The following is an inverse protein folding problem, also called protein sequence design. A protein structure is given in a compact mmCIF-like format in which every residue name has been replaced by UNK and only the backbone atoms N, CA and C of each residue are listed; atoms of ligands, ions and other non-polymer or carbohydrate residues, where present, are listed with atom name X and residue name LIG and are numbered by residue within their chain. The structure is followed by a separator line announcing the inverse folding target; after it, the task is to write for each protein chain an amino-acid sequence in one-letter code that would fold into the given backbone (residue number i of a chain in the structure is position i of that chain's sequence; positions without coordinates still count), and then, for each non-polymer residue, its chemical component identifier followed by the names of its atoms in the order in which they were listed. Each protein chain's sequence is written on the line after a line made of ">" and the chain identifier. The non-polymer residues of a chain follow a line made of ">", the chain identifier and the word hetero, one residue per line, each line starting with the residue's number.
data_IF_715954220159
#
_entry.id   IF_715954220159
#
_cell.length_a   1.000
_cell.length_b   1.000
_cell.length_c   1.000
_cell.angle_alpha   90.00
_cell.angle_beta   90.00
_cell.angle_gamma   90.00
#
_symmetry.space_group_name_H-M   'P 1'
#
loop_
_entity.id
_entity.type
_entity.pdbx_description
1 polymer ?
#
# COMPACT_ATOMS: atom_id res chain seq x y z
N UNK A 1 12.89 -14.44 16.52
CA UNK A 1 14.19 -14.07 16.40
C UNK A 1 14.49 -14.21 17.69
N UNK A 2 15.30 -15.13 17.93
CA UNK A 2 16.66 -15.50 18.99
C UNK A 2 17.82 -14.75 18.62
N UNK A 3 18.21 -13.59 18.96
CA UNK A 3 19.18 -13.04 19.28
C UNK A 3 20.77 -13.90 18.96
N UNK A 4 21.37 -14.70 18.08
CA UNK A 4 22.93 -15.26 18.26
C UNK A 4 23.57 -14.44 19.18
N UNK A 5 24.92 -14.95 19.95
CA UNK A 5 25.81 -14.27 20.60
C UNK A 5 26.22 -13.41 19.55
N UNK A 6 26.80 -11.66 20.07
CA UNK A 6 27.27 -10.62 19.62
C UNK A 6 28.52 -11.25 19.05
N UNK A 7 28.96 -10.79 17.92
CA UNK A 7 30.70 -11.24 17.23
C UNK A 7 31.24 -9.86 17.88
N UNK A 8 32.43 -9.72 17.44
CA UNK A 8 33.55 -9.12 18.51
C UNK A 8 34.31 -8.54 16.79
N UNK A 9 35.39 -7.46 16.61
CA UNK A 9 35.53 -7.41 15.32
C UNK A 9 37.04 -8.31 15.14
N UNK A 10 37.02 -9.51 15.67
CA UNK A 10 37.99 -10.50 15.46
C UNK A 10 37.51 -11.56 15.24
N UNK A 11 37.98 -12.76 14.84
CA UNK A 11 38.01 -14.17 14.37
C UNK A 11 36.81 -15.02 15.35
N UNK A 12 36.01 -15.21 15.35
CA UNK A 12 34.64 -15.78 16.37
C UNK A 12 33.87 -16.92 15.52
N UNK A 13 33.50 -17.74 17.05
CA UNK A 13 33.07 -18.88 16.82
C UNK A 13 32.14 -19.13 16.90
N UNK A 14 30.76 -18.36 15.88
CA UNK A 14 29.24 -18.60 16.40
C UNK A 14 28.16 -19.69 16.07
N UNK A 15 27.76 -20.15 17.06
CA UNK A 15 27.04 -20.84 16.80
C UNK A 15 24.92 -21.26 17.13
N UNK A 16 24.41 -20.75 16.15
CA UNK A 16 23.00 -20.82 16.28
C UNK A 16 22.01 -21.89 17.26
N UNK A 17 20.90 -22.06 17.18
CA UNK A 17 19.61 -22.94 17.95
C UNK A 17 19.14 -23.60 16.50
N UNK A 18 17.72 -24.28 17.19
CA UNK A 18 16.92 -25.24 15.89
C UNK A 18 16.08 -23.95 15.71
N UNK A 19 16.24 -22.87 15.86
CA UNK A 19 15.00 -21.63 15.63
C UNK A 19 15.46 -20.72 14.18
N UNK A 20 15.54 -19.73 13.65
CA UNK A 20 15.89 -18.92 12.55
C UNK A 20 16.58 -17.86 13.28
N UNK A 21 17.50 -18.15 13.20
CA UNK A 21 18.62 -16.87 13.67
C UNK A 21 19.26 -15.45 12.54
N UNK A 22 19.81 -15.17 13.09
CA UNK A 22 20.66 -13.94 12.70
C UNK A 22 21.78 -13.35 12.82
N UNK A 23 23.06 -13.95 12.21
CA UNK A 23 24.32 -13.36 12.37
C UNK A 23 24.88 -12.23 11.70
N UNK A 24 25.86 -11.34 12.84
CA UNK A 24 26.85 -10.50 12.01
C UNK A 24 28.26 -10.74 12.76
N UNK A 25 28.93 -11.61 11.98
CA UNK A 25 30.07 -11.67 12.20
C UNK A 25 31.16 -10.52 12.42
N UNK A 26 30.64 -9.37 11.53
CA UNK A 26 31.61 -7.73 11.50
C UNK A 26 33.00 -8.05 11.58
N UNK A 27 34.09 -7.86 11.75
CA UNK A 27 35.23 -7.70 11.01
C UNK A 27 36.11 -9.04 11.91
N UNK A 28 36.72 -9.99 11.20
CA UNK A 28 37.08 -10.95 11.40
C UNK A 28 37.42 -12.16 10.50
N UNK A 29 37.78 -13.38 10.69
CA UNK A 29 37.49 -14.46 9.63
C UNK A 29 36.74 -15.31 10.92
N UNK A 30 35.32 -15.69 10.15
CA UNK A 30 34.57 -15.71 11.46
C UNK A 30 33.82 -17.37 10.62
N UNK A 31 33.43 -18.01 12.05
CA UNK A 31 33.07 -19.32 11.85
C UNK A 31 31.61 -19.89 12.39
N UNK A 32 30.46 -19.76 11.39
CA UNK A 32 29.16 -19.44 11.94
C UNK A 32 28.30 -20.29 11.35
N UNK A 33 27.48 -21.34 12.49
CA UNK A 33 27.02 -22.59 12.56
C UNK A 33 25.65 -21.90 12.81
N UNK A 34 24.83 -21.80 11.59
CA UNK A 34 23.17 -21.83 12.11
C UNK A 34 22.12 -23.33 12.55
N UNK A 35 22.55 -24.69 12.16
CA UNK A 35 21.89 -25.26 13.18
C UNK A 35 21.05 -25.94 12.32
N UNK A 36 19.78 -25.21 12.87
CA UNK A 36 18.18 -25.71 12.63
C UNK A 36 17.82 -24.40 12.33
N UNK A 37 16.44 -24.94 11.41
CA UNK A 37 15.79 -23.35 10.98
C UNK A 37 16.51 -22.57 9.95
N UNK A 38 15.77 -21.25 9.64
CA UNK A 38 16.60 -20.44 8.29
C UNK A 38 16.91 -19.17 9.03
N UNK A 39 18.40 -19.75 8.68
CA UNK A 39 19.40 -18.62 9.06
C UNK A 39 20.35 -17.79 8.10
N UNK A 40 20.06 -16.70 9.01
CA UNK A 40 20.95 -15.46 8.15
C UNK A 40 22.26 -15.09 8.58
N UNK A 41 23.32 -15.08 7.47
CA UNK A 41 24.05 -14.14 7.82
C UNK A 41 24.21 -12.91 7.36
N UNK A 42 24.43 -11.84 7.75
CA UNK A 42 24.50 -10.40 7.69
C UNK A 42 26.42 -9.97 7.27
N UNK A 43 26.33 -9.38 6.33
CA UNK A 43 27.17 -8.73 5.46
C UNK A 43 26.99 -7.13 5.48
N UNK A 44 28.56 -6.00 5.88
CA UNK A 44 28.13 -4.70 6.01
C UNK A 44 28.29 -4.13 4.49
N UNK A 45 29.13 -5.01 3.66
CA UNK A 45 29.02 -4.11 2.03
C UNK A 45 27.97 -4.67 0.93
N UNK A 46 28.74 -4.25 -0.07
CA UNK A 46 27.73 -4.83 -1.19
C UNK A 46 27.97 -5.78 -1.90
N UNK A 47 27.25 -6.88 -2.01
CA UNK A 47 27.62 -8.08 -2.63
C UNK A 47 28.51 -8.38 -3.43
N UNK A 48 28.78 -7.64 -4.73
CA UNK A 48 29.80 -7.37 -5.51
C UNK A 48 31.61 -6.87 -5.18
N UNK A 49 31.32 -7.10 -3.92
CA UNK A 49 33.07 -6.94 -2.87
C UNK A 49 33.24 -8.39 -2.47
N UNK A 50 32.15 -9.47 -2.47
CA UNK A 50 32.63 -10.80 -1.79
C UNK A 50 32.71 -11.93 -2.89
N UNK A 51 33.66 -12.83 -2.26
CA UNK A 51 34.13 -13.76 -3.34
C UNK A 51 33.38 -15.25 -2.48
N UNK A 52 32.17 -15.79 -3.26
CA UNK A 52 31.53 -16.93 -2.31
C UNK A 52 32.22 -17.84 -2.92
N UNK A 53 32.22 -19.11 -2.24
CA UNK A 53 32.57 -20.69 -2.75
C UNK A 53 32.14 -21.68 -1.92
N UNK A 54 31.64 -22.64 -2.27
CA UNK A 54 31.37 -24.07 -1.52
C UNK A 54 32.77 -24.73 -1.05
N UNK A 55 32.66 -25.09 -0.49
CA UNK A 55 33.86 -26.48 0.41
C UNK A 55 32.86 -27.44 0.93
N UNK A 56 32.87 -28.30 0.66
CA UNK A 56 32.36 -29.36 1.13
C UNK A 56 30.81 -28.71 1.23
N UNK A 57 30.34 -28.90 2.65
CA UNK A 57 28.81 -28.23 3.12
C UNK A 57 29.31 -26.60 3.73
N UNK A 58 30.14 -26.25 3.65
CA UNK A 58 30.93 -24.67 4.55
C UNK A 58 30.72 -24.01 3.54
N UNK A 59 30.05 -23.07 3.34
CA UNK A 59 30.46 -21.63 2.27
C UNK A 59 31.44 -20.81 2.51
N UNK A 60 32.28 -20.31 1.97
CA UNK A 60 33.35 -19.65 2.32
C UNK A 60 32.94 -18.23 1.61
N UNK A 61 32.48 -17.33 2.49
CA UNK A 61 32.38 -15.88 2.09
C UNK A 61 33.46 -15.12 2.20
N UNK A 62 34.04 -14.32 1.29
CA UNK A 62 35.41 -13.82 1.32
C UNK A 62 35.10 -12.35 0.80
N UNK A 63 35.45 -11.41 1.39
CA UNK A 63 35.00 -9.98 1.56
C UNK A 63 36.66 -9.59 1.07
N UNK A 64 36.32 -8.77 -0.25
CA UNK A 64 38.05 -8.41 -1.16
C UNK A 64 38.32 -7.16 -0.51
N UNK A 65 37.27 -6.40 0.53
CA UNK A 65 37.72 -5.12 1.05
C UNK A 65 38.27 -4.86 2.53
N UNK A 66 39.78 -5.42 2.38
CA UNK A 66 40.48 -5.24 3.81
C UNK A 66 39.73 -4.67 5.46
N UNK A 67 39.73 -5.21 6.29
CA UNK A 67 39.37 -5.28 7.62
C UNK A 67 37.93 -4.69 7.69
N UNK A 68 37.01 -5.05 6.60
CA UNK A 68 35.35 -4.70 6.90
C UNK A 68 34.77 -6.12 7.27
N UNK A 69 34.39 -7.26 6.58
CA UNK A 69 34.30 -8.58 7.24
C UNK A 69 35.34 -9.50 7.38
N UNK A 70 35.80 -9.72 6.38
CA UNK A 70 36.84 -10.72 6.39
C UNK A 70 36.79 -11.96 5.54
N UNK A 71 37.03 -12.90 5.92
CA UNK A 71 36.69 -14.67 5.62
C UNK A 71 36.23 -15.48 6.78
N UNK A 72 34.59 -15.75 5.95
CA UNK A 72 33.53 -16.14 6.95
C UNK A 72 33.67 -17.16 6.16
N UNK A 73 33.35 -18.56 7.00
CA UNK A 73 33.04 -19.95 7.16
C UNK A 73 31.40 -20.39 7.63
N UNK A 74 30.57 -20.65 6.61
CA UNK A 74 29.16 -20.72 7.04
C UNK A 74 28.67 -22.01 6.87
N UNK A 75 28.50 -22.78 7.71
CA UNK A 75 27.57 -24.16 7.83
C UNK A 75 25.78 -23.67 7.87
N UNK A 76 25.14 -24.65 7.41
CA UNK A 76 23.44 -24.52 8.09
C UNK A 76 23.25 -23.38 7.67
N UNK A 77 23.43 -22.30 6.77
CA UNK A 77 23.44 -20.98 6.31
C UNK A 77 22.66 -20.92 5.19
N UNK A 78 21.02 -20.38 5.39
CA UNK A 78 20.43 -20.57 4.44
C UNK A 78 20.55 -19.17 3.58
N UNK A 79 20.38 -17.61 4.71
CA UNK A 79 20.17 -16.55 3.62
C UNK A 79 21.57 -15.85 3.68
N UNK A 80 21.97 -15.26 3.06
CA UNK A 80 23.18 -14.09 3.19
C UNK A 80 22.84 -13.02 2.65
N UNK A 81 22.84 -12.29 3.59
CA UNK A 81 22.40 -10.42 3.55
C UNK A 81 22.90 -9.52 3.24
N UNK A 82 23.72 -8.95 2.12
CA UNK A 82 24.26 -7.71 1.75
C UNK A 82 23.59 -6.05 2.07
N UNK A 83 24.51 -5.14 1.88
CA UNK A 83 24.12 -3.85 2.21
C UNK A 83 23.18 -3.64 0.72
N UNK A 84 23.17 -4.12 -0.37
CA UNK A 84 22.37 -3.65 -1.20
C UNK A 84 21.27 -4.97 -2.32
N UNK A 85 21.84 -6.09 -1.70
CA UNK A 85 20.73 -7.53 -1.99
C UNK A 85 20.50 -8.36 -0.98
N UNK A 86 20.50 -9.52 -1.25
CA UNK A 86 20.44 -11.33 -0.38
C UNK A 86 20.61 -12.34 -1.53
N UNK A 87 21.12 -13.08 -1.18
CA UNK A 87 21.22 -14.43 -1.58
C UNK A 87 20.95 -15.57 -0.98
N UNK A 88 19.71 -16.77 -1.50
CA UNK A 88 19.39 -17.45 -0.56
C UNK A 88 19.68 -18.51 -1.13
N UNK A 89 20.08 -19.76 -0.42
CA UNK A 89 20.94 -20.91 -0.97
C UNK A 89 20.20 -22.56 -0.55
N UNK A 90 18.80 -22.53 0.01
CA UNK A 90 18.22 -23.71 -0.01
C UNK A 90 17.69 -24.02 -1.22
N UNK A 91 18.16 -24.19 -2.20
CA UNK A 91 17.54 -24.83 -3.15
C UNK A 91 16.65 -25.90 -3.07
N UNK A 92 17.06 -26.65 -2.89
CA UNK A 92 16.06 -27.48 -2.04
C UNK A 92 14.88 -27.39 -1.54
N UNK A 93 15.00 -25.89 -0.64
CA UNK A 93 13.79 -25.63 0.44
C UNK A 93 12.94 -24.31 -0.55
N UNK A 94 13.16 -23.85 0.61
CA UNK A 94 11.90 -22.49 0.28
C UNK A 94 12.36 -21.33 -1.29
N UNK A 95 13.63 -21.42 -1.35
CA UNK A 95 14.26 -20.82 -2.20
C UNK A 95 13.81 -21.62 -3.39
N UNK A 96 13.95 -22.79 -3.38
CA UNK A 96 13.95 -23.76 -4.69
C UNK A 96 12.51 -23.30 -5.11
N UNK A 97 11.20 -23.18 -3.99
CA UNK A 97 9.59 -23.02 -4.81
C UNK A 97 9.88 -22.31 -4.87
N UNK A 98 10.04 -20.71 -4.45
CA UNK A 98 9.88 -19.41 -4.66
C UNK A 98 10.55 -19.77 -6.15
N UNK A 99 11.62 -19.90 -6.20
CA UNK A 99 12.51 -19.92 -7.85
C UNK A 99 11.06 -20.69 -9.05
N UNK A 100 11.13 -21.92 -8.59
CA UNK A 100 10.08 -22.88 -9.42
C UNK A 100 8.26 -22.04 -9.56
N UNK A 101 8.14 -21.56 -8.51
CA UNK A 101 7.02 -20.97 -9.02
C UNK A 101 6.59 -19.83 -9.64
N UNK A 102 7.66 -18.71 -9.14
CA UNK A 102 8.02 -17.42 -10.00
C UNK A 102 8.49 -17.80 -11.39
N UNK A 103 9.25 -18.65 -11.98
CA UNK A 103 9.80 -19.00 -13.40
C UNK A 103 8.55 -19.88 -13.78
N UNK A 104 7.57 -20.64 -13.33
CA UNK A 104 6.52 -21.13 -14.19
C UNK A 104 5.83 -20.19 -14.46
N UNK A 105 4.74 -19.11 -13.15
CA UNK A 105 4.05 -18.37 -13.47
C UNK A 105 4.27 -17.02 -13.92
N UNK A 106 5.63 -16.65 -14.09
CA UNK A 106 5.75 -15.34 -14.66
C UNK A 106 7.08 -15.32 -15.84
N UNK A 107 7.46 -16.61 -15.76
CA UNK A 107 8.30 -16.56 -17.25
C UNK A 107 9.96 -16.79 -16.29
N UNK A 108 11.01 -17.41 -16.60
CA UNK A 108 12.34 -17.39 -16.46
C UNK A 108 13.17 -16.51 -16.00
N UNK A 109 12.48 -15.06 -16.87
CA UNK A 109 13.16 -13.85 -17.02
C UNK A 109 12.71 -13.05 -15.81
N UNK A 110 11.29 -13.85 -14.96
CA UNK A 110 11.25 -12.72 -13.44
C UNK A 110 11.88 -12.92 -12.38
N UNK A 111 12.85 -14.09 -12.38
CA UNK A 111 14.25 -14.52 -11.88
C UNK A 111 14.94 -13.11 -11.48
N UNK A 112 15.15 -11.90 -12.18
CA UNK A 112 15.76 -10.85 -12.29
C UNK A 112 14.90 -9.86 -11.54
N UNK A 113 13.84 -10.03 -11.34
CA UNK A 113 12.93 -9.13 -10.20
C UNK A 113 13.32 -9.67 -9.06
N UNK A 114 14.19 -8.56 -8.43
CA UNK A 114 14.33 -9.47 -7.07
C UNK A 114 13.60 -8.65 -6.12
N UNK A 115 12.87 -7.73 -6.27
CA UNK A 115 11.22 -7.83 -5.28
C UNK A 115 10.43 -8.62 -5.26
N UNK A 116 10.10 -8.94 -6.61
CA UNK A 116 9.07 -10.09 -6.66
C UNK A 116 9.86 -11.32 -6.00
N UNK A 117 11.08 -11.94 -6.18
CA UNK A 117 11.40 -13.24 -5.98
C UNK A 117 11.41 -13.12 -4.29
N UNK A 118 12.00 -11.89 -3.92
CA UNK A 118 11.81 -11.40 -2.17
C UNK A 118 10.56 -11.80 -1.95
N UNK A 119 9.19 -10.91 -2.51
CA UNK A 119 8.01 -11.45 -1.90
C UNK A 119 7.25 -13.03 -1.39
N UNK A 120 7.61 -13.61 -2.85
CA UNK A 120 7.56 -14.85 -2.85
C UNK A 120 8.13 -16.05 -1.76
N UNK A 121 9.65 -15.37 -1.82
CA UNK A 121 10.64 -15.83 -0.71
C UNK A 121 10.20 -15.67 0.51
N UNK A 122 10.01 -14.70 1.07
CA UNK A 122 9.59 -14.16 1.60
C UNK A 122 8.15 -14.98 2.83
N UNK A 123 7.20 -15.11 2.31
CA UNK A 123 5.99 -15.77 2.40
C UNK A 123 6.48 -17.53 3.05
N UNK A 124 6.95 -17.84 1.96
CA UNK A 124 7.39 -19.35 2.53
C UNK A 124 8.48 -19.50 3.49
N UNK A 125 9.00 -18.35 4.32
CA UNK A 125 9.87 -18.35 5.37
C UNK A 125 8.67 -17.88 6.43
N UNK A 126 8.00 -17.60 6.24
CA UNK A 126 6.87 -17.34 7.22
C UNK A 126 5.94 -18.08 7.64
N UNK A 127 5.87 -19.29 6.71
CA UNK A 127 5.26 -20.30 6.03
C UNK A 127 4.05 -20.65 5.84
N UNK A 128 3.32 -19.88 5.15
CA UNK A 128 2.56 -19.84 3.65
C UNK A 128 3.41 -21.51 3.30
N UNK A 129 2.41 -22.12 2.71
CA UNK A 129 2.55 -23.16 1.23
C UNK A 129 2.32 -22.55 0.05
N UNK A 130 2.77 -23.54 -0.74
CA UNK A 130 3.40 -23.58 -1.54
C UNK A 130 1.77 -23.36 -2.82
N UNK A 131 0.85 -23.81 -2.14
CA UNK A 131 -0.39 -23.46 -3.07
C UNK A 131 -1.09 -22.50 -2.57
N UNK A 132 -1.05 -22.06 -1.30
CA UNK A 132 -1.20 -20.47 -1.31
C UNK A 132 -0.84 -19.52 -1.87
N UNK A 133 0.82 -19.34 -2.23
CA UNK A 133 1.62 -18.51 -2.96
C UNK A 133 1.14 -19.08 -4.79
N UNK A 134 0.90 -20.38 -5.35
CA UNK A 134 0.36 -20.69 -6.23
C UNK A 134 -0.80 -19.96 -6.84
N UNK A 135 -1.53 -19.93 -5.57
CA UNK A 135 -2.74 -19.30 -5.87
C UNK A 135 -2.67 -17.58 -6.18
N UNK A 136 -2.10 -17.20 -4.84
CA UNK A 136 -1.78 -15.77 -4.89
C UNK A 136 -0.78 -15.01 -6.04
N UNK A 137 -0.22 -16.25 -7.04
CA UNK A 137 0.73 -15.66 -7.99
C UNK A 137 -0.45 -15.51 -9.35
N UNK A 138 -1.21 -17.24 -9.52
CA UNK A 138 -2.42 -16.97 -10.73
C UNK A 138 -3.36 -15.94 -10.25
N UNK A 139 -3.81 -14.86 -9.39
CA UNK A 139 -4.63 -14.05 -8.63
C UNK A 139 -4.30 -13.09 -9.04
N UNK A 140 -2.44 -12.41 -9.21
CA UNK A 140 -2.22 -11.31 -8.75
C UNK A 140 -2.03 -10.53 -10.54
N UNK A 141 -2.38 -9.15 -10.03
CA UNK A 141 -2.70 -8.68 -11.52
C UNK A 141 -1.65 -8.42 -12.35
N UNK A 142 -0.37 -8.66 -11.60
CA UNK A 142 0.98 -9.00 -12.55
C UNK A 142 1.02 -10.22 -13.46
N UNK A 143 0.03 -11.27 -13.21
CA UNK A 143 -0.23 -12.71 -14.04
C UNK A 143 -1.03 -12.01 -14.88
N UNK A 144 -2.58 -11.00 -14.27
CA UNK A 144 -3.61 -10.70 -15.74
C UNK A 144 -2.94 -9.65 -16.55
N UNK A 145 -1.74 -9.32 -16.38
CA UNK A 145 -1.24 -8.24 -17.02
C UNK A 145 -0.15 -8.77 -18.01
N UNK A 146 0.51 -9.99 -17.27
CA UNK A 146 1.04 -10.83 -18.37
C UNK A 146 0.26 -11.87 -19.64
N UNK A 147 -0.51 -12.45 -19.18
CA UNK A 147 -1.73 -13.32 -19.61
C UNK A 147 -2.84 -12.96 -20.26
N UNK A 148 -3.21 -11.89 -20.21
CA UNK A 148 -4.12 -10.98 -21.02
C UNK A 148 -5.58 -10.89 -19.57
N UNK A 149 -5.79 -11.66 -19.11
CA UNK A 149 -6.93 -12.21 -18.18
C UNK A 149 -6.53 -13.32 -17.10
N UNK A 150 -6.83 -13.49 -16.16
CA UNK A 150 -7.40 -14.67 -15.19
C UNK A 150 -8.15 -15.87 -15.53
N UNK A 151 -8.48 -15.72 -16.73
CA UNK A 151 -9.32 -16.92 -17.58
C UNK A 151 -8.70 -18.01 -17.90
N UNK A 152 -9.16 -18.96 -17.92
CA UNK A 152 -8.70 -20.83 -17.67
C UNK A 152 -7.46 -20.69 -19.32
N UNK A 153 -8.12 -20.04 -20.25
CA UNK A 153 -7.46 -19.91 -21.35
C UNK A 153 -6.08 -19.55 -21.36
N UNK A 154 -5.87 -18.08 -20.85
CA UNK A 154 -4.95 -17.03 -20.83
C UNK A 154 -4.40 -17.58 -20.04
N UNK A 155 -4.42 -18.63 -18.69
CA UNK A 155 -3.89 -18.92 -17.83
C UNK A 155 -2.85 -20.25 -18.15
N UNK A 156 -3.31 -21.09 -19.16
CA UNK A 156 -3.05 -22.66 -19.73
C UNK A 156 -1.54 -21.94 -20.39
N UNK A 157 -1.96 -20.87 -21.53
CA UNK A 157 -1.24 -20.77 -22.68
C UNK A 157 0.05 -19.99 -22.08
N UNK A 158 -0.04 -19.03 -20.97
CA UNK A 158 1.17 -18.11 -20.41
C UNK A 158 2.00 -19.28 -19.62
N UNK A 159 1.29 -20.32 -18.51
CA UNK A 159 2.00 -21.29 -17.89
C UNK A 159 3.10 -22.17 -18.42
N UNK A 160 2.35 -22.16 -19.98
CA UNK A 160 2.54 -23.38 -20.54
C UNK A 160 3.61 -23.07 -21.69
N UNK A 161 3.27 -21.68 -22.10
CA UNK A 161 5.16 -21.25 -22.88
C UNK A 161 5.81 -20.79 -21.75
N UNK A 162 5.52 -20.52 -20.63
CA UNK A 162 6.97 -20.26 -19.52
C UNK A 162 7.60 -21.38 -19.31
N UNK A 163 6.92 -22.82 -19.33
CA UNK A 163 7.55 -23.73 -18.83
C UNK A 163 8.10 -24.67 -20.01
N UNK A 164 7.50 -24.29 -21.25
CA UNK A 164 7.85 -25.50 -22.37
C UNK A 164 8.35 -24.32 -23.22
N UNK A 165 8.69 -23.01 -23.63
CA UNK A 165 9.31 -22.32 -24.32
C UNK A 165 8.48 -22.10 -25.40
N UNK A 166 7.31 -22.47 -26.04
CA UNK A 166 6.26 -22.42 -26.94
C UNK A 166 4.97 -22.41 -26.18
N UNK A 167 3.97 -21.40 -27.29
CA UNK A 167 2.09 -21.98 -27.20
C UNK A 167 2.25 -23.43 -27.57
N UNK A 168 1.47 -24.09 -26.61
CA UNK A 168 0.39 -25.18 -26.73
C UNK A 168 -0.55 -25.51 -28.13
N UNK A 169 0.01 -26.54 -28.50
CA UNK A 169 -0.85 -27.00 -29.04
C UNK A 169 -2.46 -27.15 -29.01
N UNK A 170 -3.67 -27.11 -30.08
CA UNK A 170 -5.17 -26.70 -29.47
C UNK A 170 -5.29 -27.82 -28.72
N UNK A 171 -4.53 -29.45 -28.73
CA UNK A 171 -5.33 -30.39 -27.93
C UNK A 171 -4.25 -30.41 -26.66
N UNK A 172 -3.30 -29.78 -26.65
CA UNK A 172 -2.65 -29.68 -25.09
C UNK A 172 -3.31 -28.36 -24.66
N UNK A 173 -3.73 -27.81 -25.30
CA UNK A 173 -5.08 -26.30 -24.49
C UNK A 173 -6.12 -27.08 -24.26
N UNK A 174 -6.64 -27.31 -24.94
CA UNK A 174 -8.28 -27.76 -24.89
C UNK A 174 -8.29 -28.90 -23.69
N UNK A 175 -7.39 -29.72 -23.03
CA UNK A 175 -6.57 -31.04 -22.45
C UNK A 175 -6.81 -30.10 -20.75
N UNK A 176 -5.49 -29.27 -20.88
CA UNK A 176 -5.48 -28.64 -19.80
C UNK A 176 -6.57 -27.47 -19.15
N UNK A 177 -7.14 -26.59 -20.19
CA UNK A 177 -8.02 -25.57 -20.07
C UNK A 177 -9.74 -26.67 -19.41
N UNK A 178 -9.82 -28.20 -20.38
CA UNK A 178 -10.89 -29.02 -19.69
C UNK A 178 -10.38 -29.24 -18.58
N UNK A 179 -9.16 -29.58 -18.00
CA UNK A 179 -8.92 -30.08 -16.59
C UNK A 179 -9.47 -28.67 -15.02
N UNK A 180 -9.36 -27.47 -15.63
CA UNK A 180 -9.64 -26.75 -15.04
C UNK A 180 -11.17 -26.25 -14.72
N UNK A 181 -11.82 -26.75 -16.13
CA UNK A 181 -13.50 -26.42 -16.11
C UNK A 181 -13.89 -27.39 -15.39
N UNK A 182 -13.43 -28.54 -15.43
CA UNK A 182 -13.59 -29.74 -14.63
C UNK A 182 -13.50 -29.88 -13.18
N UNK A 183 -12.60 -28.86 -12.64
CA UNK A 183 -12.22 -28.90 -11.23
C UNK A 183 -11.23 -29.81 -10.47
N UNK A 184 -10.79 -30.91 -11.44
CA UNK A 184 -9.49 -31.57 -11.37
C UNK A 184 -8.39 -30.80 -10.88
N UNK A 185 -7.91 -29.96 -11.81
CA UNK A 185 -6.83 -28.97 -10.98
C UNK A 185 -7.91 -27.39 -10.98
N UNK A 186 -7.27 -26.87 -9.99
CA UNK A 186 -7.41 -25.12 -10.18
C UNK A 186 -6.18 -24.50 -10.38
N UNK A 187 -6.23 -23.26 -10.75
CA UNK A 187 -4.87 -22.66 -11.42
C UNK A 187 -3.78 -22.69 -10.39
N UNK A 188 -3.97 -23.10 -9.00
CA UNK A 188 -2.79 -22.48 -8.18
C UNK A 188 -2.48 -24.55 -8.08
N UNK A 189 -3.33 -25.60 -8.37
CA UNK A 189 -2.56 -26.84 -8.48
C UNK A 189 -1.87 -26.85 -9.62
N UNK A 190 -2.08 -26.26 -10.41
CA UNK A 190 -1.52 -26.37 -11.54
C UNK A 190 -0.18 -25.71 -12.00
N UNK A 191 -0.28 -24.51 -11.34
CA UNK A 191 0.71 -24.05 -11.38
C UNK A 191 1.69 -24.44 -10.50
N UNK A 192 1.59 -25.44 -9.54
CA UNK A 192 2.01 -26.11 -8.84
C UNK A 192 2.69 -27.09 -9.63
N UNK A 193 2.16 -27.62 -10.15
CA UNK A 193 2.48 -28.99 -11.25
C UNK A 193 3.36 -28.72 -11.86
N UNK A 194 3.25 -27.21 -12.71
CA UNK A 194 3.85 -26.65 -13.78
C UNK A 194 5.18 -26.02 -13.13
N UNK A 195 5.28 -25.47 -11.69
CA UNK A 195 6.59 -25.28 -11.17
C UNK A 195 7.64 -26.63 -10.86
N UNK A 196 7.12 -28.05 -10.52
CA UNK A 196 7.69 -28.84 -10.39
C UNK A 196 8.15 -29.70 -11.93
N UNK A 197 7.82 -28.69 -12.92
CA UNK A 197 8.12 -29.71 -13.91
C UNK A 197 9.66 -29.48 -14.69
N UNK A 198 10.62 -30.71 -15.14
CA UNK A 198 11.95 -30.62 -15.57
C UNK A 198 12.31 -29.65 -16.23
N UNK A 199 10.99 -28.89 -17.40
CA UNK A 199 11.44 -28.13 -18.13
C UNK A 199 11.30 -27.23 -17.65
N UNK A 200 10.57 -26.41 -16.78
CA UNK A 200 10.84 -25.26 -15.87
C UNK A 200 11.94 -25.57 -14.75
N UNK A 201 12.20 -26.26 -14.31
CA UNK A 201 13.70 -26.55 -13.42
C UNK A 201 15.00 -26.35 -14.71
N UNK A 202 14.68 -26.54 -15.98
CA UNK A 202 15.46 -26.23 -16.59
C UNK A 202 15.65 -24.82 -17.35
N UNK A 203 14.53 -24.19 -17.74
CA UNK A 203 14.13 -22.85 -18.09
C UNK A 203 14.52 -22.09 -16.93
N UNK A 204 14.51 -22.32 -15.58
CA UNK A 204 14.89 -20.99 -14.87
C UNK A 204 16.35 -21.60 -14.43
N UNK A 205 17.23 -22.55 -14.94
CA UNK A 205 18.61 -22.92 -14.66
C UNK A 205 18.15 -23.47 -13.28
N UNK A 206 17.67 -24.15 -12.23
CA UNK A 206 17.79 -24.20 -11.16
C UNK A 206 18.93 -24.88 -10.50
N UNK A 207 19.69 -25.52 -11.43
CA UNK A 207 20.83 -26.49 -11.15
C UNK A 207 21.78 -25.01 -10.70
N UNK A 208 22.27 -24.41 -11.52
CA UNK A 208 22.81 -23.14 -11.83
C UNK A 208 22.22 -22.23 -10.69
N UNK A 209 21.34 -22.40 -10.22
CA UNK A 209 20.75 -21.79 -8.80
C UNK A 209 21.27 -22.41 -7.62
N UNK A 210 21.46 -23.88 -7.71
CA UNK A 210 22.13 -24.47 -6.06
C UNK A 210 23.25 -24.14 -6.33
N UNK A 211 24.26 -23.44 -7.52
CA UNK A 211 25.95 -23.13 -7.19
C UNK A 211 25.94 -21.64 -6.42
N UNK A 212 24.81 -20.75 -7.59
CA UNK A 212 25.52 -19.32 -7.78
C UNK A 212 24.17 -18.72 -6.16
N UNK A 213 23.27 -19.40 -5.64
CA UNK A 213 22.03 -18.95 -5.02
C UNK A 213 21.12 -18.26 -5.56
N UNK A 214 20.30 -18.34 -4.97
CA UNK A 214 18.82 -17.06 -5.55
C UNK A 214 19.11 -15.97 -5.21
N UNK A 215 19.44 -14.97 -5.63
CA UNK A 215 19.28 -13.30 -5.84
C UNK A 215 17.72 -13.07 -5.32
N UNK A 216 17.84 -12.38 -4.27
CA UNK A 216 16.27 -11.67 -4.04
C UNK A 216 16.38 -10.13 -3.08
N UNK A 217 15.44 -9.46 -3.54
CA UNK A 217 15.34 -8.57 -2.48
C UNK A 217 14.92 -9.06 -1.18
N UNK A 218 16.35 -8.58 -0.27
CA UNK A 218 16.16 -8.12 0.92
C UNK A 218 14.89 -6.96 1.39
N UNK A 219 13.27 -7.00 1.51
CA UNK A 219 13.04 -4.96 2.39
C UNK A 219 14.43 -4.65 3.23
N UNK A 220 14.98 -3.54 2.25
CA UNK A 220 15.54 -2.58 3.38
C UNK A 220 15.05 -2.54 4.75
N UNK A 221 15.74 -2.51 5.98
CA UNK A 221 14.97 -2.41 7.01
C UNK A 221 14.66 -0.51 6.84
N UNK A 222 13.24 -0.32 7.13
CA UNK A 222 12.23 0.34 6.79
C UNK A 222 12.89 1.51 7.96
N UNK A 223 12.35 3.03 7.63
CA UNK A 223 13.05 3.76 8.49
C UNK A 223 11.78 3.70 9.30
N UNK A 224 12.22 4.98 10.76
CA UNK A 224 11.34 5.57 11.42
C UNK A 224 11.61 6.84 11.17
N UNK A 225 11.00 7.95 10.81
CA UNK A 225 10.74 9.26 11.11
C UNK A 225 10.02 10.07 12.22
N UNK A 226 10.28 11.22 12.55
CA UNK A 226 9.66 12.27 13.36
C UNK A 226 9.71 13.22 12.56
N UNK A 227 8.92 13.93 12.24
CA UNK A 227 8.74 15.36 11.69
C UNK A 227 9.13 16.18 13.04
N UNK A 228 8.62 17.66 13.05
CA UNK A 228 8.82 18.94 13.99
C UNK A 228 7.66 18.90 14.65
N UNK A 229 7.32 20.55 15.19
CA UNK A 229 6.11 21.14 15.24
C UNK A 229 5.91 22.05 14.17
N UNK A 230 6.00 21.48 13.00
CA UNK A 230 5.88 22.81 11.64
C UNK A 230 5.35 21.93 10.72
N UNK A 231 5.14 22.90 9.47
CA UNK A 231 5.07 21.78 8.03
C UNK A 231 6.24 20.91 7.83
N UNK A 232 6.01 19.50 7.45
CA UNK A 232 7.35 18.43 6.88
C UNK A 232 7.25 17.90 5.82
N UNK A 233 7.70 17.62 5.10
CA UNK A 233 8.00 16.29 4.52
C UNK A 233 8.30 15.22 4.41
N UNK A 234 7.93 14.66 4.61
CA UNK A 234 8.71 12.89 5.08
C UNK A 234 8.48 11.81 4.24
N UNK A 235 8.95 11.25 3.42
CA UNK A 235 9.77 10.06 2.43
C UNK A 235 10.19 9.06 2.93
N UNK A 236 9.09 7.83 3.09
CA UNK A 236 9.71 6.72 3.24
C UNK A 236 10.44 6.09 2.04
N UNK A 237 10.76 5.05 2.36
CA UNK A 237 11.82 3.97 1.12
C UNK A 237 10.82 2.95 0.12
N UNK A 238 11.64 1.91 0.03
CA UNK A 238 11.02 0.59 -0.49
C UNK A 238 10.30 -0.44 0.56
N UNK A 239 10.50 -0.03 1.59
CA UNK A 239 10.79 -1.15 3.06
C UNK A 239 9.32 -0.55 4.00
N UNK A 240 8.99 -1.53 4.96
CA UNK A 240 8.00 -1.36 5.95
C UNK A 240 8.63 0.01 6.48
N UNK A 241 8.01 0.93 6.36
CA UNK A 241 8.29 2.28 7.03
C UNK A 241 7.79 2.95 8.12
N UNK A 242 7.86 3.72 9.26
CA UNK A 242 6.85 4.40 10.48
C UNK A 242 7.09 5.75 9.97
N UNK A 243 6.28 6.69 9.40
CA UNK A 243 6.54 8.17 9.38
C UNK A 243 5.18 9.11 10.42
N UNK A 244 6.14 9.40 11.36
CA UNK A 244 5.13 10.59 12.51
C UNK A 244 5.82 12.00 12.05
N UNK A 245 4.07 12.43 11.31
CA UNK A 245 4.41 14.25 10.78
C UNK A 245 4.49 15.02 12.28
N UNK A 246 3.63 14.63 13.33
CA UNK A 246 3.46 15.11 14.77
C UNK A 246 2.95 16.64 14.64
N UNK A 247 3.29 18.13 14.72
CA UNK A 247 1.93 19.06 14.50
C UNK A 247 2.40 19.86 13.25
N UNK A 248 1.64 20.39 12.86
CA UNK A 248 1.59 21.11 11.35
C UNK A 248 1.04 20.47 10.26
N UNK A 249 0.99 20.79 8.62
CA UNK A 249 0.30 20.33 7.87
C UNK A 249 1.26 19.35 7.27
N UNK A 250 1.27 18.26 7.38
CA UNK A 250 2.18 17.46 7.02
C UNK A 250 2.26 17.00 5.56
N UNK A 251 2.91 16.47 4.74
CA UNK A 251 3.14 15.65 3.58
C UNK A 251 3.89 14.40 3.61
N UNK A 252 3.10 13.37 4.00
CA UNK A 252 3.75 11.85 4.01
C UNK A 252 3.46 10.74 2.79
N UNK A 253 4.76 10.61 2.38
CA UNK A 253 4.37 9.02 1.39
C UNK A 253 5.70 8.10 2.14
N UNK A 254 4.78 7.04 2.14
CA UNK A 254 5.60 5.99 2.25
C UNK A 254 6.44 5.18 1.70
N UNK A 255 6.20 4.80 0.14
CA UNK A 255 6.66 4.46 -0.70
C UNK A 255 6.30 3.03 -0.90
N UNK A 256 7.26 2.45 -1.21
CA UNK A 256 6.22 1.00 -1.58
C UNK A 256 6.55 -0.15 0.16
N UNK A 257 6.29 -1.05 0.26
CA UNK A 257 6.17 -1.87 1.65
C UNK A 257 4.72 -1.74 1.84
N UNK A 258 4.69 -2.44 3.41
CA UNK A 258 3.61 -2.03 4.36
C UNK A 258 4.10 -0.69 5.72
N UNK A 259 2.94 0.35 5.18
CA UNK A 259 3.81 1.57 5.93
C UNK A 259 2.87 1.77 6.87
N UNK A 260 3.32 2.37 8.08
CA UNK A 260 2.48 3.20 8.82
C UNK A 260 2.79 4.64 8.92
N UNK A 261 2.18 5.73 8.50
CA UNK A 261 1.77 7.54 8.73
C UNK A 261 0.88 7.77 9.65
N UNK A 262 1.68 8.31 10.32
CA UNK A 262 0.53 9.16 11.34
C UNK A 262 0.89 10.47 11.09
N UNK A 263 -0.39 11.23 11.00
CA UNK A 263 -0.32 12.80 10.47
C UNK A 263 0.32 13.78 11.71
N UNK A 264 -0.65 13.23 12.87
CA UNK A 264 -0.93 14.58 14.00
C UNK A 264 -2.25 14.89 14.48
N UNK A 265 -1.64 16.49 14.67
CA UNK A 265 -1.79 18.05 14.98
C UNK A 265 -1.78 18.95 13.15
N UNK A 266 -2.99 18.73 12.68
CA UNK A 266 -3.15 19.65 11.81
C UNK A 266 -3.73 19.23 10.65
N UNK A 267 -3.71 19.29 9.13
CA UNK A 267 -4.11 19.21 7.96
C UNK A 267 -3.17 18.21 7.11
N UNK A 268 -3.32 16.92 7.47
CA UNK A 268 -1.76 16.22 7.05
C UNK A 268 -2.73 15.36 5.95
N UNK A 269 -1.44 15.31 4.40
CA UNK A 269 -1.75 14.40 3.12
C UNK A 269 -0.79 13.34 3.45
N UNK A 270 -1.72 12.15 2.83
CA UNK A 270 -0.01 10.92 2.50
C UNK A 270 -0.60 10.72 0.28
N UNK A 271 0.69 10.97 0.83
CA UNK A 271 0.70 10.85 -0.90
C UNK A 271 1.21 9.46 -1.62
N UNK A 272 0.75 9.09 -2.62
CA UNK A 272 0.85 8.17 -3.64
C UNK A 272 0.85 8.24 -4.14
N UNK A 273 2.36 7.55 -4.98
CA UNK A 273 2.99 7.19 -6.28
C UNK A 273 2.05 6.46 -7.24
N UNK A 274 1.02 6.96 -8.13
CA UNK A 274 0.48 6.66 -9.53
C UNK A 274 -1.29 7.27 -9.31
N UNK A 275 -1.98 6.72 -10.60
CA UNK A 275 -3.63 6.56 -10.22
C UNK A 275 -4.03 6.05 -9.52
N UNK A 276 -5.37 7.21 -8.82
CA UNK A 276 -6.21 6.05 -7.67
C UNK A 276 -6.89 4.67 -7.92
N UNK A 277 -6.92 4.72 -9.66
CA UNK A 277 -7.13 3.48 -9.71
C UNK A 277 -6.94 2.06 -9.11
N UNK A 278 -5.49 2.43 -8.62
CA UNK A 278 -4.42 0.95 -8.05
C UNK A 278 -4.86 0.88 -6.78
N UNK A 279 -5.52 2.04 -6.34
CA UNK A 279 -5.82 2.36 -4.17
C UNK A 279 -7.11 2.04 -4.01
N UNK A 280 -6.69 1.03 -3.21
CA UNK A 280 -8.42 0.85 -2.18
C UNK A 280 -8.25 1.89 -1.21
N UNK A 281 -9.32 2.14 -0.05
CA UNK A 281 -9.26 2.13 0.89
C UNK A 281 -10.44 1.86 1.60
N UNK A 282 -10.48 1.83 3.05
CA UNK A 282 -11.29 1.51 3.71
C UNK A 282 -11.11 2.03 5.63
N UNK A 283 -12.21 2.63 5.91
CA UNK A 283 -12.12 2.89 7.49
C UNK A 283 -11.83 1.85 8.38
N UNK A 284 -11.07 1.93 8.94
CA UNK A 284 -10.78 1.24 10.44
C UNK A 284 -11.66 2.08 11.99
N UNK A 285 -11.53 1.70 13.16
CA UNK A 285 -11.14 2.15 14.12
C UNK A 285 -11.10 3.84 14.58
N UNK A 286 -9.28 3.43 14.28
CA UNK A 286 -8.73 4.62 14.35
C UNK A 286 -7.85 5.44 13.34
N UNK A 287 -8.15 5.03 11.87
CA UNK A 287 -7.73 5.73 10.50
C UNK A 287 -8.44 4.98 9.62
N UNK A 288 -7.86 4.74 8.48
CA UNK A 288 -7.91 4.38 7.24
C UNK A 288 -6.73 3.23 6.82
N UNK A 289 -6.73 2.19 6.42
CA UNK A 289 -6.54 1.20 5.60
C UNK A 289 -6.21 1.43 3.88
N UNK A 290 -5.49 1.96 3.62
CA UNK A 290 -4.94 1.98 2.42
C UNK A 290 -4.29 0.63 1.40
N UNK A 291 -4.98 0.16 0.51
CA UNK A 291 -4.15 -1.14 -0.34
C UNK A 291 -3.74 -0.43 -1.73
N UNK A 292 -2.41 -0.81 -2.08
CA UNK A 292 -2.14 -0.49 -3.73
C UNK A 292 -2.44 -2.47 -4.08
N UNK A 293 -2.91 -2.28 -5.21
CA UNK A 293 -3.28 -3.41 -6.30
C UNK A 293 -2.03 -4.19 -7.22
N UNK A 294 -0.96 -3.43 -7.16
CA UNK A 294 0.23 -3.76 -7.79
C UNK A 294 1.20 -4.36 -6.76
N UNK A 295 0.78 -4.79 -5.56
CA UNK A 295 1.71 -5.04 -4.54
C UNK A 295 0.77 -6.11 -3.85
N UNK A 296 1.52 -6.59 -2.53
CA UNK A 296 0.38 -6.97 -1.19
C UNK A 296 0.83 -5.72 -0.35
N UNK A 297 0.88 -4.55 -0.62
CA UNK A 297 1.15 -4.07 0.19
C UNK A 297 0.06 -3.26 0.61
N UNK A 298 -0.17 -2.77 2.28
CA UNK A 298 -1.06 -1.95 2.46
C UNK A 298 -0.54 -0.74 3.71
N UNK A 299 -1.11 0.18 3.65
CA UNK A 299 -0.27 1.55 4.28
C UNK A 299 -2.00 2.17 5.30
N UNK A 300 -1.17 1.51 6.69
CA UNK A 300 -1.75 2.47 7.96
C UNK A 300 -1.67 4.16 8.14
N UNK A 301 -2.99 4.60 8.09
CA UNK A 301 -3.05 5.60 7.99
C UNK A 301 -3.73 6.35 9.50
N UNK A 302 -3.32 7.09 9.96
CA UNK A 302 -3.71 8.05 11.41
C UNK A 302 -3.80 9.07 11.64
N UNK A 303 -4.88 9.63 11.87
CA UNK A 303 -4.98 11.27 11.87
C UNK A 303 -4.41 12.24 10.42
N UNK A 304 -5.14 11.26 8.95
CA UNK A 304 -4.37 11.45 7.93
C UNK A 304 -6.22 12.35 7.63
N UNK A 305 -5.73 13.44 6.75
CA UNK A 305 -7.46 14.34 6.30
C UNK A 305 -7.55 14.53 4.70
N UNK A 306 -6.17 14.11 4.33
CA UNK A 306 -6.18 14.41 2.90
C UNK A 306 -5.10 13.08 2.12
N UNK A 307 -5.55 11.98 1.20
CA UNK A 307 -5.06 11.44 0.02
C UNK A 307 -4.98 12.26 -1.23
N UNK A 308 -3.62 11.75 -1.64
CA UNK A 308 -2.75 12.72 -2.79
C UNK A 308 -2.80 11.54 -3.96
N UNK A 309 -3.22 11.14 -5.40
CA UNK A 309 -2.91 10.38 -6.50
C UNK A 309 -2.22 11.26 -7.46
N UNK A 310 -1.83 10.75 -8.27
CA UNK A 310 -2.00 11.88 -9.70
C UNK A 310 -2.90 11.97 -10.45
N UNK A 311 -3.93 11.26 -10.29
CA UNK A 311 -4.97 12.16 -10.95
C UNK A 311 -6.50 12.43 -9.61
N UNK A 312 -6.27 12.41 -8.64
CA UNK A 312 -7.00 12.82 -8.16
C UNK A 312 -7.10 13.08 -6.75
N UNK A 313 -7.90 14.20 -5.85
CA UNK A 313 -7.75 13.98 -4.41
C UNK A 313 -8.74 13.80 -3.66
N UNK A 314 -8.83 13.42 -2.16
CA UNK A 314 -9.59 13.33 -1.32
C UNK A 314 -9.35 13.40 0.01
N UNK A 315 -10.52 13.99 0.36
CA UNK A 315 -10.24 14.54 1.64
C UNK A 315 -11.27 13.50 2.35
N UNK A 316 -11.00 13.39 3.68
CA UNK A 316 -11.21 12.62 4.33
C UNK A 316 -12.11 12.59 5.89
N UNK A 317 -12.26 13.76 6.58
CA UNK A 317 -12.49 14.51 7.45
C UNK A 317 -13.91 15.01 7.86
N UNK A 318 -14.73 13.72 7.56
CA UNK A 318 -15.92 13.92 7.21
C UNK A 318 -16.91 14.37 8.65
N UNK A 319 -15.79 14.46 9.77
CA UNK A 319 -16.29 14.76 11.26
C UNK A 319 -15.53 16.79 10.94
N UNK A 320 -15.06 17.46 10.51
CA UNK A 320 -14.36 18.21 10.21
C UNK A 320 -13.85 18.94 8.81
N UNK A 321 -13.36 19.51 8.38
CA UNK A 321 -13.89 20.76 7.19
C UNK A 321 -14.46 19.82 5.93
N UNK A 322 -14.28 18.83 5.19
CA UNK A 322 -14.98 17.88 4.05
C UNK A 322 -16.30 17.76 4.62
N UNK A 323 -17.09 17.54 6.40
CA UNK A 323 -17.64 17.52 6.41
C UNK A 323 -18.67 18.51 6.01
N UNK A 324 -18.59 20.14 6.91
CA UNK A 324 -18.35 21.34 7.27
C UNK A 324 -18.98 21.64 5.48
N UNK A 325 -18.10 21.43 4.63
CA UNK A 325 -18.12 21.81 3.11
C UNK A 325 -18.90 20.90 2.44
N UNK A 326 -19.03 20.01 2.53
CA UNK A 326 -20.28 18.96 1.89
C UNK A 326 -21.66 19.72 2.69
N UNK A 327 -21.55 19.93 4.00
CA UNK A 327 -23.16 20.12 3.95
C UNK A 327 -23.28 21.65 4.07
N UNK A 328 -22.61 22.38 4.12
CA UNK A 328 -22.55 24.02 3.50
C UNK A 328 -23.03 24.00 1.63
N UNK A 329 -22.07 23.23 0.91
CA UNK A 329 -22.49 22.73 -0.56
C UNK A 329 -23.85 22.65 -0.54
N UNK A 330 -24.19 21.52 -0.06
CA UNK A 330 -25.71 20.57 0.05
C UNK A 330 -26.65 21.74 0.63
N UNK A 331 -26.51 22.63 1.28
CA UNK A 331 -27.68 23.35 2.14
C UNK A 331 -27.79 24.66 1.60
N UNK A 332 -26.48 25.00 0.58
CA UNK A 332 -26.66 26.47 0.17
C UNK A 332 -26.51 26.48 -1.74
N UNK A 333 -26.11 25.68 -2.11
CA UNK A 333 -25.90 25.51 -3.51
C UNK A 333 -26.70 24.01 -3.98
N UNK A 334 -26.96 23.19 -3.07
CA UNK A 334 -27.82 21.70 -3.86
C UNK A 334 -26.86 20.72 -3.29
N UNK A 335 -27.60 19.37 -3.31
CA UNK A 335 -26.51 18.29 -3.34
C UNK A 335 -25.96 17.93 -4.35
N UNK A 336 -26.17 18.26 -5.64
CA UNK A 336 -25.55 18.21 -6.44
C UNK A 336 -24.22 18.91 -6.53
N UNK A 337 -23.79 19.43 -5.77
CA UNK A 337 -23.08 20.41 -5.79
C UNK A 337 -21.66 19.48 -4.89
N UNK A 338 -22.12 18.94 -3.93
CA UNK A 338 -20.89 18.04 -3.47
C UNK A 338 -20.07 17.49 -3.99
N UNK A 339 -21.12 16.76 -5.41
CA UNK A 339 -20.20 16.28 -6.24
C UNK A 339 -19.25 17.35 -7.53
N UNK A 340 -19.01 18.35 -7.35
CA UNK A 340 -18.18 18.80 -7.80
C UNK A 340 -16.99 19.35 -7.05
N UNK A 341 -15.98 18.87 -7.24
CA UNK A 341 -14.50 18.80 -6.80
C UNK A 341 -14.00 20.00 -6.71
N UNK A 342 -14.01 21.15 -7.37
CA UNK A 342 -13.52 22.80 -7.36
C UNK A 342 -14.25 23.33 -6.25
N UNK A 343 -15.76 22.91 -6.44
CA UNK A 343 -15.87 24.00 -5.50
C UNK A 343 -15.79 23.26 -3.68
N UNK A 344 -16.04 21.91 -3.40
CA UNK A 344 -15.33 21.20 -2.39
C UNK A 344 -13.86 21.81 -2.40
N UNK A 345 -13.34 21.74 -3.41
CA UNK A 345 -11.67 21.95 -3.25
C UNK A 345 -11.92 23.62 -2.44
N UNK A 346 -12.24 24.39 -2.83
CA UNK A 346 -12.80 25.94 -2.91
C UNK A 346 -13.08 26.05 -0.94
N UNK A 347 -14.06 24.70 -0.98
CA UNK A 347 -14.36 25.17 0.88
C UNK A 347 -13.68 25.08 1.42
N UNK A 348 -13.05 23.56 1.46
CA UNK A 348 -11.17 22.85 1.96
C UNK A 348 -10.46 24.01 2.18
N UNK A 349 -10.11 24.96 1.14
CA UNK A 349 -9.24 25.90 1.00
C UNK A 349 -9.29 26.65 2.39
N UNK A 350 -10.59 27.32 2.60
CA UNK A 350 -11.45 28.50 3.54
C UNK A 350 -11.08 27.41 4.94
N UNK A 351 -11.96 26.36 5.24
CA UNK A 351 -11.80 25.59 6.57
C UNK A 351 -10.57 25.90 6.44
N UNK A 352 -9.57 25.19 5.65
CA UNK A 352 -8.07 25.09 6.34
C UNK A 352 -6.99 26.39 6.50
N UNK A 353 -7.62 27.24 6.08
CA UNK A 353 -7.02 29.13 6.49
C UNK A 353 -7.72 29.02 7.45
N UNK A 354 -8.91 28.76 8.54
CA UNK A 354 -9.16 28.45 9.83
C UNK A 354 -10.25 29.54 9.66
N UNK A 355 -11.21 29.58 8.90
CA UNK A 355 -12.46 30.49 8.81
C UNK A 355 -13.34 29.73 9.67
N UNK A 356 -14.63 30.31 10.05
CA UNK A 356 -15.25 29.25 10.78
C UNK A 356 -16.53 28.97 10.20
N UNK A 357 -17.17 27.73 10.49
CA UNK A 357 -18.20 27.40 9.55
C UNK A 357 -19.37 28.66 9.47
N UNK A 358 -19.57 29.74 10.42
CA UNK A 358 -20.35 31.04 10.04
C UNK A 358 -19.98 31.82 9.10
N UNK A 359 -18.62 32.18 8.81
CA UNK A 359 -18.18 32.54 8.06
C UNK A 359 -17.84 32.34 6.74
N UNK A 360 -17.93 31.14 6.37
CA UNK A 360 -17.70 30.06 5.49
C UNK A 360 -19.49 29.84 5.18
N UNK A 361 -20.17 29.83 5.92
CA UNK A 361 -22.00 30.26 5.63
C UNK A 361 -22.03 31.43 4.92
N UNK A 362 -21.53 32.30 5.60
CA UNK A 362 -21.68 33.70 4.99
C UNK A 362 -21.08 34.10 3.24
N UNK A 363 -19.82 33.46 3.43
CA UNK A 363 -19.13 33.37 2.32
C UNK A 363 -19.96 32.62 1.14
N UNK A 364 -20.69 31.62 1.01
CA UNK A 364 -21.33 30.91 0.32
C UNK A 364 -22.73 31.53 -0.20
N UNK A 365 -23.50 31.77 1.02
CA UNK A 365 -24.39 32.71 0.77
C UNK A 365 -24.15 34.20 -0.54
N UNK A 366 -23.46 34.83 0.32
CA UNK A 366 -22.94 35.78 -0.82
C UNK A 366 -22.64 35.37 -2.18
N UNK A 367 -21.43 34.14 -2.49
CA UNK A 367 -21.20 33.85 -3.64
C UNK A 367 -22.91 32.87 -4.13
N UNK A 368 -23.88 32.35 -3.83
CA UNK A 368 -25.00 32.04 -4.63
C UNK A 368 -26.15 33.23 -4.58
N UNK A 369 -26.15 34.03 -4.27
CA UNK A 369 -26.99 35.09 -4.18
C UNK A 369 -26.46 36.60 -4.24
N UNK A 370 -25.38 36.90 -4.43
CA UNK A 370 -24.83 38.04 -4.87
C UNK A 370 -24.92 38.75 -3.72
N UNK A 371 -24.17 40.04 -3.78
CA UNK A 371 -24.14 40.97 -3.19
C UNK A 371 -25.53 41.98 -2.46
N UNK A 372 -25.81 41.87 -1.87
CA UNK A 372 -27.04 43.13 -0.91
C UNK A 372 -28.58 42.10 -1.11
N UNK A 373 -28.41 40.45 -1.20
CA UNK A 373 -29.97 39.69 -1.12
C UNK A 373 -30.42 39.80 0.49
N UNK A 374 -31.53 39.48 0.10
CA UNK A 374 -32.31 39.84 1.67
C UNK A 374 -32.42 38.14 2.21
N UNK A 375 -32.46 38.84 3.78
CA UNK A 375 -32.97 37.50 4.37
C UNK A 375 -33.84 36.29 4.26
N UNK A 376 -34.69 37.00 3.39
CA UNK A 376 -36.08 35.88 2.79
C UNK A 376 -35.00 34.88 1.40
N UNK A 377 -34.26 35.52 0.79
CA UNK A 377 -33.88 34.86 -0.29
C UNK A 377 -32.74 33.84 0.06
N UNK A 378 -32.15 34.08 0.86
CA UNK A 378 -31.56 33.42 1.55
C UNK A 378 -32.16 32.03 2.37
N UNK A 379 -33.25 32.33 3.00
CA UNK A 379 -34.55 31.22 3.61
C UNK A 379 -34.79 30.89 2.80
N UNK A 380 -35.37 31.27 1.61
CA UNK A 380 -36.25 30.25 0.21
C UNK A 380 -35.18 29.66 -0.53
N UNK A 381 -33.88 30.33 -0.78
CA UNK A 381 -32.90 29.16 -1.25
C UNK A 381 -32.68 28.16 -0.58
N UNK A 382 -32.63 28.36 0.81
CA UNK A 382 -31.67 26.93 1.64
C UNK A 382 -32.70 25.77 1.63
N UNK A 383 -34.00 26.58 1.54
CA UNK A 383 -35.51 25.34 2.11
C UNK A 383 -36.08 24.82 0.55
N UNK A 384 -35.68 25.57 -0.42
CA UNK A 384 -35.46 24.65 -1.93
C UNK A 384 -34.48 23.52 -2.04
N UNK A 385 -33.10 23.78 -1.61
CA UNK A 385 -32.53 23.47 -1.40
C UNK A 385 -32.87 21.58 -0.77
N UNK A 386 -33.02 21.83 0.46
CA UNK A 386 -33.75 20.89 1.33
C UNK A 386 -34.93 20.27 0.93
N UNK A 387 -35.71 20.37 0.34
CA UNK A 387 -36.89 19.69 0.43
C UNK A 387 -37.59 20.20 -0.78
N UNK A 388 -36.94 20.63 -1.90
CA UNK A 388 -36.93 20.47 -3.42
C UNK A 388 -37.89 20.84 -3.89
N UNK A 389 -38.78 21.76 -3.23
CA UNK A 389 -40.11 22.61 -3.24
C UNK A 389 -39.80 24.18 -2.40
N UNK A 390 -40.20 25.46 -3.04
CA UNK A 390 -40.39 26.39 -2.33
C UNK A 390 -41.18 26.61 -0.93
N UNK A 391 -40.85 27.18 0.12
CA UNK A 391 -41.79 27.51 1.47
C UNK A 391 -43.14 28.63 0.64
N UNK A 392 -43.81 27.96 1.55
CA UNK A 392 -44.93 28.65 1.20
C UNK A 392 -44.41 30.25 2.03
N UNK A 393 -45.66 30.99 1.94
CA UNK A 393 -45.31 32.50 2.06
C UNK A 393 -45.40 32.62 3.49
N UNK A 394 -46.30 31.95 4.56
CA UNK A 394 -46.68 31.92 5.60
C UNK A 394 -44.78 31.53 6.58
N UNK A 395 -44.80 30.48 6.16
CA UNK A 395 -43.31 29.47 6.51
C UNK A 395 -41.95 30.17 6.06
N UNK A 396 -41.82 30.80 4.87
CA UNK A 396 -40.81 31.45 4.72
C UNK A 396 -41.22 33.15 5.69
N UNK A 397 -42.37 33.38 5.83
CA UNK A 397 -42.05 34.70 6.86
C UNK A 397 -41.68 34.43 8.35
N UNK A 398 -42.09 32.81 8.39
CA UNK A 398 -41.98 32.78 10.01
C UNK A 398 -40.08 32.29 10.51
N UNK A 399 -40.07 31.64 9.47
CA UNK A 399 -38.76 31.22 8.80
C UNK A 399 -37.31 32.58 8.96
N UNK A 400 -37.71 33.49 8.21
CA UNK A 400 -37.15 35.22 8.79
C UNK A 400 -37.21 35.82 9.93
N UNK A 401 -38.32 35.50 10.65
CA UNK A 401 -38.73 36.33 11.78
C UNK A 401 -37.75 35.66 12.69
N UNK A 402 -37.38 34.55 12.79
CA UNK A 402 -36.88 34.07 13.58
C UNK A 402 -35.03 34.84 13.13
N UNK A 403 -34.98 35.63 11.84
CA UNK A 403 -33.20 36.63 11.77
C UNK A 403 -33.93 37.98 12.11
N UNK A 404 -35.24 38.39 11.54
CA UNK A 404 -35.19 39.81 11.75
C UNK A 404 -35.99 40.48 13.04
N UNK A 405 -36.73 39.19 13.32
CA UNK A 405 -37.81 39.78 14.43
C UNK A 405 -37.32 38.72 16.08
N UNK A 406 -36.98 37.95 15.92
CA UNK A 406 -36.57 37.22 16.87
C UNK A 406 -35.35 37.15 17.17
N UNK A 407 -34.10 37.29 16.37
CA UNK A 407 -32.78 37.24 16.37
C UNK A 407 -32.44 36.22 17.60
N UNK A 408 -32.84 35.38 16.88
CA UNK A 408 -32.61 33.86 17.23
C UNK A 408 -31.12 32.91 16.46
N UNK A 409 -30.91 33.84 15.29
CA UNK A 409 -30.01 33.84 14.15
C UNK A 409 -29.74 34.58 14.12
N UNK A 410 -27.95 35.21 13.08
CA UNK A 410 -27.92 35.33 12.39
C UNK A 410 -28.15 34.70 10.69
N UNK A 411 -28.23 35.38 9.43
CA UNK A 411 -27.97 34.73 8.60
C UNK A 411 -26.89 33.63 8.11
N UNK A 412 -25.46 34.11 8.27
CA UNK A 412 -24.96 32.95 8.79
C UNK A 412 -25.00 31.46 9.45
N UNK A 413 -25.47 31.82 10.64
CA UNK A 413 -25.75 30.84 11.59
C UNK A 413 -27.20 30.10 11.22
N UNK A 414 -28.13 30.02 10.47
CA UNK A 414 -29.79 29.64 10.60
C UNK A 414 -29.21 29.15 9.34
N UNK A 415 -27.68 30.01 8.36
CA UNK A 415 -27.13 28.59 7.47
C UNK A 415 -26.35 27.19 7.84
N UNK A 416 -25.71 27.65 8.71
CA UNK A 416 -25.08 26.12 9.64
C UNK A 416 -26.33 25.43 10.29
N UNK A 417 -27.08 26.27 10.67
CA UNK A 417 -28.15 25.45 11.43
C UNK A 417 -29.28 24.55 10.04
N UNK A 418 -29.42 25.13 9.05
CA UNK A 418 -29.82 24.68 7.30
C UNK A 418 -28.91 23.33 7.43
N UNK A 419 -27.34 23.27 7.17
CA UNK A 419 -26.53 22.58 6.90
C UNK A 419 -26.15 21.40 7.74
N UNK A 420 -27.25 21.30 8.96
CA UNK A 420 -26.92 20.28 10.29
C UNK A 420 -28.18 19.47 9.94
N UNK A 421 -29.06 19.87 9.19
CA UNK A 421 -30.53 19.25 9.62
C UNK A 421 -30.30 18.08 8.54
N UNK A 422 -31.15 16.76 9.05
CA UNK A 422 -31.07 15.08 8.64
C UNK A 422 -31.49 15.36 7.25
N UNK A 423 -32.37 16.31 6.64
CA UNK A 423 -32.27 16.62 5.24
C UNK A 423 -31.39 16.78 4.15
N UNK A 424 -30.36 17.56 4.92
CA UNK A 424 -29.43 17.95 4.13
C UNK A 424 -28.71 16.85 4.38
N UNK A 425 -28.11 16.21 5.47
CA UNK A 425 -27.12 14.90 5.33
C UNK A 425 -27.66 13.61 4.87
N UNK A 426 -29.04 13.53 4.81
CA UNK A 426 -29.40 12.48 3.93
C UNK A 426 -29.50 12.67 2.48
N UNK A 427 -29.90 14.07 1.93
CA UNK A 427 -29.84 14.28 0.36
C UNK A 427 -28.03 14.63 -0.16
N UNK A 428 -27.31 14.72 0.91
CA UNK A 428 -26.02 14.67 0.01
C UNK A 428 -25.09 12.96 0.57
N UNK A 429 -25.90 12.02 1.23
CA UNK A 429 -25.29 10.98 1.48
C UNK A 429 -24.00 11.00 2.18
N UNK A 430 -24.09 11.87 3.63
CA UNK A 430 -23.07 11.96 4.29
C UNK A 430 -22.60 10.61 5.26
N UNK A 431 -23.47 9.84 5.00
CA UNK A 431 -23.03 8.63 5.25
C UNK A 431 -22.16 7.53 4.88
N UNK A 432 -22.28 8.05 3.01
CA UNK A 432 -22.22 7.28 1.99
C UNK A 432 -20.74 8.22 2.44
N UNK A 433 -20.31 9.31 2.04
CA UNK A 433 -19.30 10.42 1.85
C UNK A 433 -17.90 9.72 3.48
N UNK A 434 -18.61 9.48 4.49
CA UNK A 434 -17.92 9.01 5.85
C UNK A 434 -17.05 7.77 5.00
N UNK A 435 -17.63 6.99 4.64
CA UNK A 435 -17.04 5.36 4.09
C UNK A 435 -16.06 5.83 2.83
N UNK A 436 -15.94 6.77 1.95
CA UNK A 436 -15.29 7.60 0.91
C UNK A 436 -14.24 8.31 1.05
N UNK A 437 -14.72 9.79 1.67
CA UNK A 437 -13.96 10.53 1.70
C UNK A 437 -15.28 11.14 0.41
N UNK A 438 -14.53 12.64 0.18
CA UNK A 438 -14.79 13.29 -0.74
C UNK A 438 -14.12 14.12 -1.90
N UNK A 439 -14.08 14.12 -3.10
CA UNK A 439 -13.35 14.55 -4.17
C UNK A 439 -13.04 15.74 -3.91
N UNK A 440 -11.98 16.48 -4.09
CA UNK A 440 -11.83 17.89 -4.67
C UNK A 440 -10.39 17.76 -5.20
N UNK A 441 -10.24 19.50 -5.99
CA UNK A 441 -9.85 19.90 -6.47
C UNK A 441 -8.90 21.00 -5.74
N UNK A 442 -7.61 21.18 -5.53
CA UNK A 442 -6.89 21.95 -4.34
C UNK A 442 -7.26 23.15 -5.13
N UNK A 443 -6.74 24.23 -4.27
CA UNK A 443 -7.75 26.20 -5.13
C UNK A 443 -6.72 26.44 -4.93
#
# INVERSE_FOLDING_TARGET
>A
MAVAPQATGGNDVLTGDDDANTFAGLGGDDAISGLGGIDTSVFTGVRADYAISLAGDVRQVNDMTPGRDGNDSLSSIERLRFADTAVAYDIDGNAGMAAKLVGAVFGASALQDAALVGSYLSLLDSGASAEELAALAAASARFAQLAGSHGNTDFVNTVYENVVGMAPSTAELDEFVGLLETGVFTQATLALLAAEHPLNQARIDLAGLADTGLNYGVAAPGTVQFGTTGPDALTGTSADDQLYGLAGDDTLSGGAGNDSLEGGEGVDRAVFAGDSSHFGWSREDSGWIVSDDRGPYTIDLQGIERLQFEDRHVALDMDGAAGMTAKLLGAVFGASFVANPEFVGIGLSVFDAGMSYEQVAQLALDAALGAGHTHQQAVELMYFNLIGVAPSPQESAELVALIDVHHVYTEASIAVFAAELSYNTDNIDLVGLAQTGIEYVPA
#
